data_IF_631790379544
#
_entry.id   IF_631790379544
#
_cell.length_a   1.000
_cell.length_b   1.000
_cell.length_c   1.000
_cell.angle_alpha   90.00
_cell.angle_beta   90.00
_cell.angle_gamma   90.00
#
_symmetry.space_group_name_H-M   'P 1'
#
loop_
_entity.id
_entity.type
_entity.pdbx_description
1 polymer ?
#
# COMPACT_ATOMS: atom_id res chain seq x y z
N UNK A 1 -17.44 -7.99 -5.34
CA UNK A 1 -16.11 -7.69 -6.17
C UNK A 1 -15.56 -6.48 -5.30
N UNK A 2 -14.10 -6.35 -5.37
CA UNK A 2 -12.83 -5.75 -4.33
C UNK A 2 -13.16 -4.49 -5.61
N UNK A 3 -13.02 -3.41 -4.83
CA UNK A 3 -13.06 -2.20 -5.39
C UNK A 3 -11.86 -2.04 -5.36
N UNK A 4 -11.52 -1.23 -6.93
CA UNK A 4 -10.08 -0.47 -7.15
C UNK A 4 -9.69 0.93 -6.90
N UNK A 5 -8.40 0.96 -6.39
CA UNK A 5 -7.87 2.50 -6.22
C UNK A 5 -6.78 2.28 -7.14
N UNK A 6 -6.17 3.78 -7.08
CA UNK A 6 -5.10 3.81 -8.27
C UNK A 6 -4.16 4.01 -7.19
N UNK A 7 -2.73 3.43 -7.30
CA UNK A 7 -1.68 3.77 -6.42
C UNK A 7 -0.83 5.05 -7.09
N UNK A 8 -0.05 5.99 -6.88
CA UNK A 8 0.40 7.16 -7.42
C UNK A 8 2.06 7.11 -6.24
N UNK A 9 2.89 7.92 -6.99
CA UNK A 9 4.17 9.08 -6.42
C UNK A 9 4.79 9.31 -7.44
N UNK A 10 5.24 10.80 -7.17
CA UNK A 10 6.00 11.70 -8.11
C UNK A 10 6.94 10.81 -8.42
N UNK A 11 7.58 10.62 -9.25
CA UNK A 11 8.88 10.23 -10.16
C UNK A 11 9.31 10.93 -11.34
N UNK A 12 10.61 11.00 -11.67
CA UNK A 12 10.86 12.09 -12.92
C UNK A 12 10.20 11.82 -14.06
N UNK A 13 9.70 10.68 -14.74
CA UNK A 13 8.33 10.54 -15.51
C UNK A 13 6.81 10.71 -15.17
N UNK A 14 6.74 11.09 -13.80
CA UNK A 14 5.64 10.84 -13.34
C UNK A 14 4.99 12.59 -12.61
N UNK A 15 5.55 14.01 -13.02
CA UNK A 15 5.40 15.37 -12.74
C UNK A 15 3.65 15.20 -12.20
N UNK A 16 3.99 16.01 -11.35
CA UNK A 16 2.47 16.45 -10.62
C UNK A 16 1.34 16.80 -11.55
N UNK A 17 1.22 17.38 -12.50
CA UNK A 17 0.61 17.43 -13.87
C UNK A 17 0.23 16.39 -13.94
N UNK A 18 0.90 15.49 -14.45
CA UNK A 18 0.35 13.90 -14.51
C UNK A 18 -0.76 12.87 -13.81
N UNK A 19 -0.08 13.11 -12.32
CA UNK A 19 -1.03 12.63 -11.10
C UNK A 19 -1.91 12.99 -11.07
N UNK A 20 -2.34 14.51 -11.54
CA UNK A 20 -3.97 15.09 -11.52
C UNK A 20 -4.82 14.35 -12.48
N UNK A 21 -3.87 14.71 -13.59
CA UNK A 21 -4.62 14.20 -15.05
C UNK A 21 -5.28 12.37 -14.95
N UNK A 22 -4.03 12.01 -13.66
CA UNK A 22 -4.52 10.01 -13.92
C UNK A 22 -5.54 10.14 -12.65
N UNK A 23 -5.40 11.20 -12.01
CA UNK A 23 -6.31 11.00 -10.54
C UNK A 23 -7.77 11.02 -11.10
N UNK A 24 -8.57 12.18 -11.90
CA UNK A 24 -9.44 12.37 -12.79
C UNK A 24 -9.81 11.48 -13.69
N UNK A 25 -8.65 10.65 -14.39
CA UNK A 25 -9.23 9.58 -15.33
C UNK A 25 -9.33 8.73 -14.64
N UNK A 26 -8.97 8.25 -13.37
CA UNK A 26 -9.41 7.23 -12.36
C UNK A 26 -10.73 7.54 -11.66
N UNK A 27 -11.28 8.99 -11.64
CA UNK A 27 -12.43 8.90 -10.78
C UNK A 27 -13.46 8.71 -11.97
N UNK A 28 -13.57 9.35 -13.15
CA UNK A 28 -14.43 8.98 -14.45
C UNK A 28 -14.50 7.44 -14.79
N UNK A 29 -13.25 6.87 -14.64
CA UNK A 29 -13.48 5.05 -14.92
C UNK A 29 -14.30 4.53 -13.84
N UNK A 30 -14.79 4.98 -12.97
CA UNK A 30 -15.03 4.59 -11.43
C UNK A 30 -14.03 3.83 -9.93
N UNK A 31 -12.96 3.82 -10.20
CA UNK A 31 -11.84 3.90 -9.25
C UNK A 31 -12.52 4.39 -7.96
N UNK A 32 -12.30 3.69 -6.86
CA UNK A 32 -12.81 4.20 -5.56
C UNK A 32 -11.95 4.94 -4.62
N UNK A 33 -10.17 4.80 -4.73
CA UNK A 33 -9.66 6.16 -4.60
C UNK A 33 -8.15 5.97 -5.19
N UNK A 34 -7.78 7.44 -4.58
CA UNK A 34 -6.07 7.36 -5.39
C UNK A 34 -5.17 7.61 -4.04
N UNK A 35 -4.26 6.61 -3.80
CA UNK A 35 -3.46 6.48 -2.79
C UNK A 35 -1.93 6.86 -3.33
N UNK A 36 -1.70 7.81 -2.20
CA UNK A 36 -0.06 8.42 -2.54
C UNK A 36 0.80 7.67 -1.66
N UNK A 37 1.83 7.02 -2.31
CA UNK A 37 3.02 6.46 -1.73
C UNK A 37 4.60 7.27 -1.07
N UNK A 38 4.64 7.35 -0.39
CA UNK A 38 5.60 8.43 0.38
C UNK A 38 7.02 7.80 -0.33
N UNK A 39 7.55 8.09 -1.20
CA UNK A 39 8.86 7.74 -2.22
C UNK A 39 9.20 8.90 -3.20
N UNK A 40 10.31 9.60 -2.75
CA UNK A 40 10.37 10.70 -3.17
C UNK A 40 9.51 12.21 -3.08
N UNK A 41 8.61 12.19 -2.10
CA UNK A 41 7.42 13.30 -2.37
C UNK A 41 6.89 12.94 -0.81
N UNK A 42 5.63 14.09 -0.72
CA UNK A 42 5.13 14.02 0.37
C UNK A 42 3.39 13.40 0.00
N UNK A 43 3.54 12.63 0.73
CA UNK A 43 2.11 11.93 0.42
C UNK A 43 1.00 12.27 0.60
N UNK A 44 1.05 13.38 1.90
CA UNK A 44 0.12 13.91 2.28
C UNK A 44 -0.12 15.37 1.37
N UNK A 45 0.87 15.89 1.22
CA UNK A 45 0.29 17.05 0.71
C UNK A 45 0.10 16.97 -0.90
N UNK A 46 0.59 15.93 -1.32
CA UNK A 46 0.12 15.11 -2.69
C UNK A 46 -1.57 14.63 -2.72
N UNK A 47 -1.68 14.34 -1.67
CA UNK A 47 -3.00 14.26 -1.46
C UNK A 47 -4.14 15.18 -1.64
N UNK A 48 -3.40 16.14 -0.83
CA UNK A 48 -4.01 17.45 -0.68
C UNK A 48 -4.54 18.33 -2.03
N UNK A 49 -3.23 18.29 -2.74
CA UNK A 49 -3.39 18.59 -4.17
C UNK A 49 -4.18 18.22 -5.26
N UNK A 50 -4.11 16.56 -5.02
CA UNK A 50 -5.07 15.87 -5.44
C UNK A 50 -6.65 15.54 -5.50
N UNK A 51 -6.78 15.65 -4.13
CA UNK A 51 -8.53 16.30 -3.47
C UNK A 51 -8.78 17.19 -4.16
N UNK A 52 -7.92 18.40 -4.20
CA UNK A 52 -8.63 19.73 -4.57
C UNK A 52 -8.51 19.98 -6.38
N UNK A 53 -8.05 18.58 -6.61
CA UNK A 53 -8.71 18.11 -8.38
C UNK A 53 -9.22 17.00 -8.88
N UNK A 54 -10.07 16.84 -7.79
CA UNK A 54 -10.92 15.70 -7.55
C UNK A 54 -12.32 15.97 -7.31
N UNK A 55 -13.35 14.93 -7.51
CA UNK A 55 -14.88 15.79 -6.40
C UNK A 55 -15.39 14.38 -5.81
N UNK A 56 -14.93 13.22 -6.54
CA UNK A 56 -15.80 11.88 -5.38
C UNK A 56 -14.82 10.91 -4.97
N UNK A 57 -13.44 10.55 -5.44
CA UNK A 57 -12.51 9.48 -5.22
C UNK A 57 -12.47 9.71 -4.20
N UNK A 58 -12.04 8.91 -3.43
CA UNK A 58 -11.06 8.91 -1.98
C UNK A 58 -9.56 9.14 -2.00
N UNK A 59 -9.43 9.91 -1.38
CA UNK A 59 -7.76 10.16 -1.54
C UNK A 59 -6.98 9.21 -0.64
N UNK A 60 -5.70 8.91 -0.42
CA UNK A 60 -5.43 7.90 0.78
C UNK A 60 -3.65 8.17 0.56
N UNK A 61 -3.49 7.60 1.58
CA UNK A 61 -1.65 7.24 1.23
C UNK A 61 -1.37 5.91 1.45
N UNK A 62 -0.61 5.12 0.65
CA UNK A 62 -0.17 3.86 0.52
C UNK A 62 1.29 3.27 0.78
N UNK A 63 2.47 4.33 1.96
CA UNK A 63 1.70 4.78 3.06
C UNK A 63 2.39 5.90 3.49
N UNK A 64 2.10 6.77 4.65
CA UNK A 64 2.67 7.66 5.08
C UNK A 64 3.79 6.82 6.05
N UNK A 65 5.05 7.96 5.97
CA UNK A 65 6.33 6.90 7.09
C UNK A 65 5.90 7.90 8.40
N UNK A 66 5.40 7.10 9.68
CA UNK A 66 5.49 7.39 11.08
C UNK A 66 6.57 7.98 11.33
N UNK A 67 7.85 7.73 11.04
CA UNK A 67 9.30 8.56 11.64
C UNK A 67 9.56 9.58 10.96
N UNK A 68 8.93 10.22 9.85
CA UNK A 68 9.25 11.16 9.25
C UNK A 68 8.64 13.15 9.54
N UNK A 69 7.38 12.47 10.40
CA UNK A 69 6.36 13.52 10.79
C UNK A 69 6.39 13.33 12.52
N UNK A 70 6.50 14.57 13.31
CA UNK A 70 5.96 14.55 14.80
C UNK A 70 4.28 14.45 14.90
N UNK A 71 3.86 13.15 15.29
CA UNK A 71 2.45 12.49 15.36
C UNK A 71 1.59 13.76 15.74
N UNK A 72 1.84 14.76 16.09
CA UNK A 72 1.03 15.98 16.66
C UNK A 72 1.22 16.71 14.53
N UNK A 73 1.91 17.02 14.15
CA UNK A 73 1.97 17.84 12.98
C UNK A 73 1.07 17.06 12.21
N UNK A 74 1.32 14.84 12.21
CA UNK A 74 0.75 14.42 11.01
C UNK A 74 -0.92 14.63 11.20
N UNK A 75 -1.18 15.13 12.44
CA UNK A 75 -2.86 14.99 12.75
C UNK A 75 -3.51 16.27 12.02
N UNK A 76 -2.20 17.38 12.39
CA UNK A 76 -3.32 18.39 11.91
C UNK A 76 -2.78 18.40 10.24
N UNK A 77 -2.19 17.30 10.02
CA UNK A 77 -1.64 17.59 8.34
C UNK A 77 -2.99 16.67 7.73
N UNK A 78 -2.91 15.77 8.50
CA UNK A 78 -4.13 14.56 8.10
C UNK A 78 -5.39 15.48 8.07
N UNK A 79 -5.76 16.25 9.27
CA UNK A 79 -6.97 17.00 9.45
C UNK A 79 -7.25 17.83 8.49
N UNK A 80 -6.41 19.13 7.94
CA UNK A 80 -6.16 19.51 6.98
C UNK A 80 -7.26 19.14 5.30
N UNK A 81 -6.38 18.11 5.34
CA UNK A 81 -6.44 17.29 3.93
C UNK A 81 -8.14 16.53 3.62
N UNK A 82 -8.99 15.91 4.98
CA UNK A 82 -9.88 15.60 5.33
C UNK A 82 -10.88 16.64 5.22
N UNK A 83 -10.51 17.71 5.54
CA UNK A 83 -11.40 18.74 5.72
C UNK A 83 -11.22 19.55 4.60
N UNK A 84 -10.65 19.47 3.86
CA UNK A 84 -10.14 20.25 2.30
C UNK A 84 -10.52 19.47 1.37
N UNK A 85 -10.58 18.03 1.53
CA UNK A 85 -11.26 17.40 0.46
C UNK A 85 -12.95 16.79 0.82
N UNK A 86 -13.65 17.29 2.10
CA UNK A 86 -14.85 16.92 2.64
C UNK A 86 -15.20 15.80 2.73
N UNK A 87 -14.38 15.12 3.76
CA UNK A 87 -14.19 13.70 4.11
C UNK A 87 -14.18 12.86 3.43
N UNK A 88 -12.72 12.98 2.42
CA UNK A 88 -12.66 11.93 1.48
C UNK A 88 -11.36 11.59 1.45
N UNK A 89 -10.23 11.36 2.80
CA UNK A 89 -9.50 11.33 3.15
C UNK A 89 -8.97 9.97 4.01
N UNK A 90 -8.22 9.09 3.49
CA UNK A 90 -7.49 7.86 4.79
C UNK A 90 -5.87 7.91 4.96
N UNK A 91 -5.65 8.17 5.58
CA UNK A 91 -4.45 8.13 6.57
C UNK A 91 -3.79 6.68 6.08
N UNK A 92 -3.30 6.14 5.51
CA UNK A 92 -2.40 4.80 5.81
C UNK A 92 -1.08 5.47 6.26
N UNK A 93 -1.01 4.14 7.27
CA UNK A 93 0.57 4.86 7.88
C UNK A 93 1.61 3.24 8.06
N UNK A 94 2.72 3.46 8.04
CA UNK A 94 3.93 2.37 7.85
C UNK A 94 4.91 2.93 8.60
N UNK A 95 5.73 1.70 8.63
CA UNK A 95 7.22 2.11 9.15
C UNK A 95 8.18 2.37 8.57
N UNK A 96 7.91 2.33 7.14
CA UNK A 96 8.70 2.56 5.58
C UNK A 96 9.73 1.37 6.31
N UNK A 97 11.05 1.40 5.76
CA UNK A 97 12.11 0.26 6.09
C UNK A 97 13.33 0.66 6.47
N UNK A 98 13.77 -0.22 7.13
CA UNK A 98 14.93 -0.11 8.09
C UNK A 98 15.83 0.60 7.57
N UNK A 99 16.09 0.52 6.43
CA UNK A 99 17.33 0.92 5.59
C UNK A 99 17.41 2.04 5.45
N UNK A 100 15.96 2.59 4.79
CA UNK A 100 15.74 3.93 4.02
C UNK A 100 16.15 5.21 5.61
N UNK A 101 15.09 4.58 6.45
CA UNK A 101 15.43 4.86 7.88
C UNK A 101 16.05 5.45 8.06
N UNK A 102 17.64 4.07 8.04
CA UNK A 102 18.66 4.77 8.59
C UNK A 102 19.62 5.13 7.81
N UNK A 103 19.63 5.76 6.79
CA UNK A 103 19.75 6.23 5.61
C UNK A 103 19.68 7.93 5.87
N UNK A 104 18.76 8.12 6.28
CA UNK A 104 18.08 9.08 6.97
C UNK A 104 18.36 9.70 8.65
N UNK A 105 19.21 8.24 8.88
CA UNK A 105 19.54 9.05 10.84
C UNK A 105 18.32 8.45 11.50
N UNK A 106 17.84 7.65 11.40
CA UNK A 106 15.93 7.64 11.98
C UNK A 106 16.81 6.08 12.62
N UNK A 107 16.62 6.34 14.32
CA UNK A 107 16.45 4.98 15.01
C UNK A 107 15.48 4.43 14.99
N UNK A 108 14.80 3.50 14.31
CA UNK A 108 13.45 3.04 14.72
C UNK A 108 12.77 2.47 15.95
N UNK A 109 13.77 1.93 16.87
CA UNK A 109 13.05 1.39 18.04
C UNK A 109 12.62 -0.28 17.88
N UNK A 110 11.68 -0.16 18.52
CA UNK A 110 10.47 -1.41 18.08
C UNK A 110 8.99 -0.77 17.34
N UNK A 111 9.15 -0.97 15.57
CA UNK A 111 8.38 -0.47 15.04
C UNK A 111 6.50 -0.72 15.48
N UNK A 112 6.68 -1.86 16.22
CA UNK A 112 5.21 -2.19 16.65
C UNK A 112 4.52 -1.05 18.07
N UNK A 113 5.58 -0.93 18.99
CA UNK A 113 5.02 0.40 20.00
C UNK A 113 5.26 1.42 19.58
N UNK A 114 5.91 1.84 18.46
CA UNK A 114 5.97 3.41 17.90
C UNK A 114 4.73 3.39 16.87
N UNK A 115 4.40 2.09 16.44
CA UNK A 115 2.82 2.42 15.87
C UNK A 115 1.78 2.32 16.47
N UNK A 116 1.53 1.80 17.84
CA UNK A 116 0.71 2.36 18.71
C UNK A 116 0.74 3.58 19.34
N UNK A 117 1.68 3.90 19.79
CA UNK A 117 1.93 5.46 20.59
C UNK A 117 1.63 6.26 19.37
N UNK A 118 1.73 6.36 18.11
CA UNK A 118 1.78 7.25 16.64
C UNK A 118 0.02 7.34 16.74
N UNK A 119 -0.11 6.27 17.05
CA UNK A 119 -2.23 6.12 16.30
C UNK A 119 -2.72 6.81 18.13
N UNK A 120 -2.58 6.44 18.84
CA UNK A 120 -2.99 6.77 20.40
C UNK A 120 -2.99 8.21 20.20
N UNK A 121 -1.91 8.58 19.52
CA UNK A 121 -1.28 10.29 19.56
C UNK A 121 -2.27 10.99 18.52
N UNK A 122 -2.15 10.74 17.64
CA UNK A 122 -3.20 11.00 16.12
C UNK A 122 -4.85 10.74 16.56
N UNK A 123 -5.35 10.11 17.44
CA UNK A 123 -6.46 9.71 18.01
C UNK A 123 -7.24 10.81 18.89
N UNK A 124 -6.37 10.92 19.91
CA UNK A 124 -6.59 11.88 20.52
C UNK A 124 -6.56 13.24 20.16
N UNK A 125 -5.62 13.47 19.22
CA UNK A 125 -5.41 14.78 18.72
C UNK A 125 -6.67 15.27 17.57
N UNK A 126 -7.00 14.05 16.98
CA UNK A 126 -8.08 14.55 16.27
C UNK A 126 -9.88 14.27 17.06
N UNK A 127 -10.26 13.54 18.38
CA UNK A 127 -11.08 13.78 19.20
C UNK A 127 -11.78 15.00 19.38
N UNK A 128 -10.45 15.88 19.52
CA UNK A 128 -10.83 17.40 19.72
C UNK A 128 -10.40 17.75 20.77
N UNK A 129 -9.37 17.39 21.95
CA UNK A 129 -8.46 18.20 22.93
C UNK A 129 -8.57 19.63 22.68
N UNK A 130 -8.46 20.15 23.70
CA UNK A 130 -8.55 21.66 23.66
C UNK A 130 -7.50 22.50 22.36
N UNK A 131 -6.59 21.40 21.97
CA UNK A 131 -5.06 22.45 21.08
C UNK A 131 -5.38 21.38 19.96
N UNK A 132 -6.10 20.40 19.87
CA UNK A 132 -6.18 19.64 18.60
C UNK A 132 -7.00 20.05 17.53
N UNK A 133 -6.88 19.46 16.11
CA UNK A 133 -7.43 20.35 14.87
C UNK A 133 -8.77 19.45 14.90
N UNK A 134 -9.57 20.42 14.32
CA UNK A 134 -11.12 19.75 14.29
C UNK A 134 -10.90 18.78 12.94
N UNK A 135 -11.71 18.04 13.08
CA UNK A 135 -12.20 16.95 11.73
C UNK A 135 -13.49 17.02 11.87
N UNK A 136 -14.21 17.46 10.40
CA UNK A 136 -16.15 17.30 10.54
C UNK A 136 -16.77 16.22 10.70
N UNK A 137 -15.56 14.76 9.71
CA UNK A 137 -15.59 13.65 9.70
C UNK A 137 -14.90 12.92 9.56
N UNK A 138 -15.22 11.41 10.47
CA UNK A 138 -14.07 10.34 10.83
C UNK A 138 -12.97 10.54 9.89
N UNK A 139 -11.61 10.37 10.27
CA UNK A 139 -10.55 9.97 9.36
C UNK A 139 -10.23 8.60 9.78
N UNK A 140 -10.19 7.57 8.59
CA UNK A 140 -9.83 6.83 8.60
C UNK A 140 -8.40 6.41 8.89
N UNK A 141 -8.00 5.99 9.84
CA UNK A 141 -6.17 5.13 10.02
C UNK A 141 -5.92 3.89 9.76
N UNK A 142 -5.52 3.45 8.11
CA UNK A 142 -5.04 2.46 7.92
C UNK A 142 -3.77 2.21 8.35
N UNK A 143 -3.64 0.69 8.32
CA UNK A 143 -1.95 0.39 8.94
C UNK A 143 -1.64 -0.39 8.48
N UNK A 144 -0.39 -0.21 7.44
CA UNK A 144 0.08 -1.26 6.71
C UNK A 144 0.62 -2.54 7.08
N UNK A 145 0.54 -3.96 7.31
CA UNK A 145 0.80 -5.19 7.83
C UNK A 145 1.54 -6.26 7.35
N UNK A 146 2.87 -6.28 7.21
CA UNK A 146 3.45 -7.25 6.50
C UNK A 146 3.67 -8.59 7.48
N UNK A 147 3.82 -8.31 9.04
CA UNK A 147 3.81 -9.65 10.06
C UNK A 147 2.84 -9.46 10.85
N UNK A 148 2.80 -10.71 11.12
CA UNK A 148 1.85 -11.26 11.93
C UNK A 148 1.33 -10.02 13.26
N UNK A 149 2.42 -9.71 14.19
CA UNK A 149 1.88 -8.82 15.20
C UNK A 149 1.49 -7.27 14.73
N UNK A 150 1.94 -7.00 13.42
CA UNK A 150 1.36 -5.72 12.89
C UNK A 150 0.14 -5.71 12.50
N UNK A 151 -0.48 -6.94 12.05
CA UNK A 151 -2.05 -7.31 11.47
C UNK A 151 -2.94 -7.32 12.78
N UNK A 152 -2.28 -7.69 13.93
CA UNK A 152 -2.99 -8.54 15.06
C UNK A 152 -3.05 -6.35 15.34
N UNK A 153 -2.13 -5.38 15.42
CA UNK A 153 -2.24 -4.76 15.88
C UNK A 153 -2.97 -3.65 15.11
N UNK A 154 -3.45 -3.64 13.57
CA UNK A 154 -3.95 -2.94 12.95
C UNK A 154 -5.63 -3.22 12.95
N UNK A 155 -5.72 -4.75 13.62
CA UNK A 155 -7.29 -5.19 13.98
C UNK A 155 -7.65 -4.33 15.00
N UNK A 156 -6.50 -4.46 15.93
CA UNK A 156 -6.88 -3.53 17.53
C UNK A 156 -7.16 -2.15 16.88
N UNK A 157 -6.55 -1.63 16.62
CA UNK A 157 -6.21 0.05 16.43
C UNK A 157 -6.99 0.74 15.57
N UNK A 158 -6.28 0.14 14.19
CA UNK A 158 -7.08 0.50 12.92
C UNK A 158 -8.01 0.51 12.30
N UNK A 159 -8.48 1.42 11.57
CA UNK A 159 -9.79 1.40 10.35
C UNK A 159 -9.58 0.33 9.45
N UNK A 160 -8.63 0.07 9.36
CA UNK A 160 -8.32 -0.80 8.04
C UNK A 160 -6.80 -1.17 8.01
N UNK A 161 -6.65 -2.44 7.32
CA UNK A 161 -5.27 -2.67 7.26
C UNK A 161 -4.48 -2.64 5.68
N UNK A 162 -3.39 -2.62 4.95
CA UNK A 162 -2.82 -2.24 4.13
C UNK A 162 -2.00 -3.78 3.84
N UNK A 163 -1.81 -4.81 3.15
CA UNK A 163 -0.99 -5.46 2.80
C UNK A 163 -0.57 -5.59 1.71
N UNK A 164 0.80 -6.01 1.62
CA UNK A 164 1.51 -5.92 0.20
C UNK A 164 2.42 -6.90 -0.04
N UNK A 165 2.08 -7.73 -1.52
CA UNK A 165 3.13 -8.90 -1.85
C UNK A 165 2.01 -10.31 -1.18
N UNK A 166 1.02 -10.25 -0.52
CA UNK A 166 0.04 -11.25 -0.14
C UNK A 166 -0.27 -12.05 -0.92
N UNK A 167 -0.13 -13.33 -1.22
CA UNK A 167 -0.84 -14.44 -2.18
C UNK A 167 -2.26 -14.62 -1.35
N UNK A 168 -3.14 -14.97 -1.87
CA UNK A 168 -4.67 -15.67 -1.39
C UNK A 168 -4.49 -16.43 0.14
N UNK A 169 -3.68 -17.72 -0.12
CA UNK A 169 -3.68 -18.27 1.20
C UNK A 169 -2.99 -17.50 2.63
N UNK A 170 -2.33 -16.53 2.23
CA UNK A 170 -1.59 -15.46 3.56
C UNK A 170 -2.44 -14.88 3.85
N UNK A 171 -3.18 -14.45 2.77
CA UNK A 171 -4.25 -13.16 2.96
C UNK A 171 -5.78 -13.60 3.89
N UNK A 172 -5.80 -15.10 3.57
CA UNK A 172 -6.83 -15.51 4.26
C UNK A 172 -6.62 -15.85 5.82
N UNK A 173 -5.05 -16.12 5.72
CA UNK A 173 -4.46 -16.32 7.59
C UNK A 173 -4.74 -14.77 8.01
N UNK A 174 -4.14 -14.11 7.37
CA UNK A 174 -3.89 -12.52 7.93
C UNK A 174 -5.25 -11.76 8.25
N UNK A 175 -6.55 -12.55 7.56
CA UNK A 175 -7.94 -12.11 8.00
C UNK A 175 -8.24 -12.43 9.64
N UNK A 176 -7.97 -13.70 9.70
CA UNK A 176 -7.86 -14.32 11.11
C UNK A 176 -7.01 -13.28 11.77
N UNK A 177 -5.42 -13.55 11.44
CA UNK A 177 -5.18 -12.32 12.85
C UNK A 177 -5.72 -10.88 12.88
N UNK A 178 -6.15 -10.37 11.87
CA UNK A 178 -7.05 -8.79 12.02
C UNK A 178 -8.22 -9.23 12.74
N UNK A 179 -8.82 -9.85 12.69
CA UNK A 179 -10.06 -11.12 13.45
C UNK A 179 -9.29 -10.84 15.22
N UNK A 180 -8.74 -11.13 15.13
CA UNK A 180 -7.82 -11.82 16.76
C UNK A 180 -7.52 -10.30 17.62
N UNK A 181 -6.90 -9.31 16.12
CA UNK A 181 -6.43 -8.08 16.78
C UNK A 181 -7.79 -7.45 17.44
N UNK A 182 -8.74 -7.25 15.97
CA UNK A 182 -10.13 -6.97 16.58
C UNK A 182 -11.15 -6.62 18.04
N UNK A 183 -10.97 -8.13 18.35
CA UNK A 183 -10.96 -9.25 19.79
C UNK A 183 -10.50 -8.17 20.67
N UNK A 184 -9.12 -7.89 20.47
CA UNK A 184 -8.03 -7.64 22.27
C UNK A 184 -8.45 -6.52 21.83
N UNK A 185 -9.16 -5.97 20.96
CA UNK A 185 -9.63 -4.01 20.98
C UNK A 185 -11.18 -4.00 21.26
N UNK A 186 -11.63 -4.78 21.28
CA UNK A 186 -13.07 -5.35 21.66
C UNK A 186 -14.17 -4.35 20.33
N UNK A 187 -13.23 -4.90 19.25
CA UNK A 187 -13.94 -4.25 17.84
C UNK A 187 -14.47 -5.28 17.02
N UNK A 188 -15.73 -5.33 16.35
CA UNK A 188 -16.25 -5.98 15.18
C UNK A 188 -15.24 -6.21 14.28
N UNK A 189 -14.50 -7.13 13.63
CA UNK A 189 -13.66 -7.15 12.24
C UNK A 189 -14.19 -7.01 11.20
N UNK A 190 -15.59 -6.92 11.12
CA UNK A 190 -16.45 -6.68 10.03
C UNK A 190 -16.14 -4.91 9.68
N UNK A 191 -15.86 -4.00 10.93
CA UNK A 191 -15.28 -3.09 10.50
C UNK A 191 -14.32 -2.51 10.29
N UNK A 192 -13.36 -3.46 9.49
CA UNK A 192 -12.00 -2.75 9.78
C UNK A 192 -12.07 -3.41 8.19
N UNK A 193 -11.42 -2.44 7.16
CA UNK A 193 -11.10 -2.55 5.85
C UNK A 193 -10.02 -3.54 6.04
N UNK A 194 -10.36 -4.46 4.61
CA UNK A 194 -9.23 -5.08 4.10
C UNK A 194 -8.45 -4.48 2.75
N UNK A 195 -7.32 -3.86 3.10
CA UNK A 195 -6.95 -3.85 1.63
C UNK A 195 -5.35 -4.23 1.08
N UNK A 196 -5.53 -4.58 -0.02
CA UNK A 196 -4.44 -5.51 -0.68
C UNK A 196 -3.61 -4.01 -1.80
N UNK A 197 -2.30 -3.77 -1.73
CA UNK A 197 -1.38 -2.98 -2.39
C UNK A 197 -1.01 -3.94 -3.15
N UNK A 198 -1.44 -3.67 -4.46
CA UNK A 198 -1.13 -4.74 -5.56
C UNK A 198 -0.52 -4.24 -7.09
N UNK A 199 1.26 -4.52 -6.96
CA UNK A 199 1.70 -3.92 -7.78
C UNK A 199 1.58 -4.89 -9.61
N UNK A 200 1.66 -4.11 -10.36
CA UNK A 200 1.42 -4.68 -11.92
C UNK A 200 2.30 -4.23 -13.06
N UNK A 201 2.44 -5.19 -13.87
CA UNK A 201 3.17 -5.07 -15.06
C UNK A 201 2.42 -5.56 -16.15
N UNK A 202 1.27 -4.64 -16.78
CA UNK A 202 0.80 -5.04 -17.99
C UNK A 202 1.48 -5.53 -19.46
N UNK A 203 1.50 -6.74 -19.70
CA UNK A 203 2.24 -6.78 -21.26
C UNK A 203 1.54 -8.02 -22.14
N UNK A 204 1.33 -8.13 -22.98
CA UNK A 204 0.72 -9.14 -23.92
C UNK A 204 2.67 -10.19 -24.13
N UNK A 205 3.53 -9.68 -23.71
CA UNK A 205 4.89 -10.25 -23.48
C UNK A 205 4.78 -10.48 -22.44
N UNK A 206 4.50 -11.41 -21.71
CA UNK A 206 4.82 -11.97 -20.52
C UNK A 206 6.04 -11.98 -19.74
N UNK A 207 7.41 -12.31 -20.53
CA UNK A 207 8.58 -12.21 -20.01
C UNK A 207 9.22 -10.89 -20.13
N UNK A 208 8.77 -9.79 -20.67
CA UNK A 208 8.70 -8.61 -20.55
C UNK A 208 8.33 -8.18 -19.58
N UNK A 209 7.37 -8.38 -19.31
CA UNK A 209 6.43 -8.08 -17.52
C UNK A 209 7.55 -9.10 -16.63
N UNK A 210 8.03 -10.25 -16.75
CA UNK A 210 7.96 -10.61 -15.22
C UNK A 210 9.58 -9.98 -15.20
N UNK A 211 10.27 -9.38 -16.00
CA UNK A 211 11.97 -9.35 -15.96
C UNK A 211 11.54 -8.49 -14.82
N UNK A 212 10.95 -6.82 -15.15
CA UNK A 212 11.15 -5.68 -13.64
C UNK A 212 10.21 -6.58 -12.59
N UNK A 213 9.33 -7.47 -12.88
CA UNK A 213 8.96 -8.15 -11.55
C UNK A 213 9.37 -9.07 -10.87
N UNK A 214 10.61 -10.02 -11.68
CA UNK A 214 11.61 -10.49 -10.88
C UNK A 214 12.64 -9.27 -9.94
N UNK A 215 13.09 -8.69 -10.51
CA UNK A 215 13.78 -7.50 -9.91
C UNK A 215 12.67 -6.74 -8.54
N UNK A 216 11.98 -6.28 -8.82
CA UNK A 216 11.28 -6.06 -7.80
C UNK A 216 11.47 -7.25 -6.48
N UNK A 217 10.78 -8.34 -7.09
CA UNK A 217 11.35 -9.03 -6.17
C UNK A 217 11.90 -9.44 -5.53
N UNK A 218 13.10 -9.54 -6.23
CA UNK A 218 14.69 -9.78 -5.62
C UNK A 218 14.67 -8.83 -4.00
N UNK A 219 14.62 -7.30 -4.49
CA UNK A 219 15.08 -6.30 -3.73
C UNK A 219 13.77 -6.93 -2.27
N UNK A 220 12.77 -6.80 -2.23
CA UNK A 220 11.64 -7.22 -1.23
C UNK A 220 12.11 -8.47 -0.22
N UNK A 221 12.70 -9.53 -1.64
CA UNK A 221 12.81 -10.79 -0.63
C UNK A 221 13.88 -10.84 0.30
N UNK A 222 14.82 -9.69 0.00
CA UNK A 222 15.75 -9.75 0.62
C UNK A 222 15.54 -9.43 2.08
N UNK A 223 14.56 -7.99 1.95
CA UNK A 223 14.13 -7.21 3.21
C UNK A 223 13.56 -8.54 4.67
N UNK A 224 13.79 -7.99 5.92
CA UNK A 224 13.67 -9.02 6.59
C UNK A 224 11.67 -9.79 6.94
N UNK A 225 11.33 -8.77 6.97
CA UNK A 225 9.64 -8.82 6.81
C UNK A 225 9.27 -9.20 5.93
N UNK A 226 9.21 -8.51 4.42
CA UNK A 226 9.01 -9.18 3.35
C UNK A 226 9.03 -10.54 2.93
N UNK A 227 10.55 -10.95 3.07
CA UNK A 227 11.31 -12.19 3.47
C UNK A 227 10.63 -13.49 4.25
N UNK A 228 10.49 -12.99 5.15
CA UNK A 228 10.03 -13.65 5.90
C UNK A 228 8.36 -14.04 5.42
N UNK A 229 7.80 -13.69 5.32
CA UNK A 229 6.27 -13.53 4.61
C UNK A 229 6.38 -14.21 3.62
N UNK A 230 6.88 -14.06 2.80
CA UNK A 230 6.72 -14.67 1.42
C UNK A 230 7.55 -16.53 1.63
N UNK A 231 8.63 -16.56 2.43
CA UNK A 231 9.32 -17.54 2.92
C UNK A 231 8.05 -18.54 4.00
N UNK A 232 7.17 -17.99 4.67
CA UNK A 232 6.14 -18.67 5.59
C UNK A 232 4.83 -19.19 4.02
N UNK A 233 4.74 -18.49 3.25
CA UNK A 233 3.61 -18.45 2.30
C UNK A 233 4.34 -19.90 1.51
N UNK A 234 5.07 -20.47 1.40
CA UNK A 234 6.16 -21.47 0.79
C UNK A 234 6.98 -21.42 -0.12
N UNK A 235 7.77 -20.09 -0.03
CA UNK A 235 8.92 -19.82 -0.99
C UNK A 235 10.47 -19.84 0.08
N UNK A 236 10.02 -20.39 0.53
CA UNK A 236 11.56 -20.78 1.63
C UNK A 236 12.83 -20.84 0.47
N UNK A 237 12.68 -21.56 -0.15
CA UNK A 237 13.76 -21.93 -0.89
C UNK A 237 14.10 -20.68 -1.71
N UNK A 238 13.35 -19.59 -2.37
CA UNK A 238 13.88 -18.40 -2.90
C UNK A 238 14.38 -17.65 -2.38
N UNK A 239 13.76 -17.35 -1.13
CA UNK A 239 13.92 -16.01 0.07
C UNK A 239 15.50 -16.63 0.18
N UNK A 240 15.72 -17.84 0.24
CA UNK A 240 17.20 -18.62 1.48
C UNK A 240 18.37 -17.87 -0.06
N UNK A 241 17.88 -18.43 -1.51
CA UNK A 241 18.34 -18.32 -2.44
C UNK A 241 18.92 -16.01 -2.94
N UNK A 242 17.81 -15.63 -2.65
CA UNK A 242 17.92 -14.04 -2.74
C UNK A 242 18.71 -13.71 -1.84
N UNK A 243 18.62 -14.10 -0.50
CA UNK A 243 19.54 -13.85 0.96
C UNK A 243 21.13 -13.71 0.46
N UNK A 244 20.96 -15.24 0.25
CA UNK A 244 22.85 -15.77 -0.09
C UNK A 244 23.01 -14.99 -0.70
N UNK A 245 22.75 -14.66 -2.16
CA UNK A 245 23.43 -13.68 -3.38
C UNK A 245 22.85 -12.67 -3.12
N UNK A 246 22.33 -11.74 -1.85
CA UNK A 246 22.73 -10.27 -1.76
C UNK A 246 21.65 -9.07 -2.78
N UNK A 247 21.36 -8.28 -2.07
CA UNK A 247 20.58 -7.83 -2.68
C UNK A 247 21.27 -6.88 -4.02
N UNK A 248 20.10 -6.88 -5.08
CA UNK A 248 20.37 -6.49 -6.70
C UNK A 248 21.31 -7.26 -7.57
N UNK A 249 21.41 -8.44 -6.91
CA UNK A 249 22.57 -9.49 -8.02
C UNK A 249 22.00 -9.97 -8.66
N UNK A 250 22.09 -10.23 -10.01
CA UNK A 250 22.07 -11.20 -10.83
C UNK A 250 21.37 -12.46 -10.32
N UNK A 251 22.39 -13.31 -9.51
CA UNK A 251 21.87 -14.51 -8.62
C UNK A 251 20.31 -14.13 -7.92
N UNK A 252 20.32 -13.13 -7.30
CA UNK A 252 19.26 -12.51 -6.32
C UNK A 252 18.02 -12.66 -7.58
N UNK A 253 18.04 -12.06 -8.84
CA UNK A 253 16.73 -11.96 -9.61
C UNK A 253 16.48 -12.87 -10.42
N UNK A 254 17.62 -14.32 -11.02
CA UNK A 254 17.13 -15.16 -11.03
C UNK A 254 16.82 -16.48 -9.98
N UNK A 255 17.29 -15.83 -8.88
CA UNK A 255 16.05 -17.08 -7.40
C UNK A 255 14.68 -16.60 -7.47
N UNK A 256 14.13 -15.60 -7.88
CA UNK A 256 12.73 -15.53 -8.32
C UNK A 256 12.48 -16.33 -9.29
N UNK A 257 11.11 -17.60 -8.54
CA UNK A 257 10.14 -18.31 -9.23
C UNK A 257 9.36 -17.76 -9.91
N UNK A 258 8.99 -17.92 -11.35
CA UNK A 258 7.58 -17.47 -11.73
C UNK A 258 6.55 -17.78 -11.18
N UNK A 259 6.62 -18.39 -9.77
CA UNK A 259 5.24 -19.04 -9.06
C UNK A 259 5.06 -18.32 -7.93
N UNK A 260 6.67 -17.62 -7.71
CA UNK A 260 6.55 -16.34 -6.61
C UNK A 260 5.94 -14.75 -7.60
N UNK A 261 6.26 -14.98 -8.22
CA UNK A 261 5.90 -13.79 -9.02
C UNK A 261 4.11 -13.55 -9.36
N UNK A 262 3.64 -14.83 -9.81
CA UNK A 262 2.20 -15.56 -10.30
C UNK A 262 1.56 -15.17 -8.53
N UNK A 263 2.08 -15.73 -7.77
CA UNK A 263 1.29 -15.38 -6.59
C UNK A 263 1.87 -14.34 -5.82
N UNK A 264 1.94 -13.24 -6.13
CA UNK A 264 2.37 -12.16 -5.56
C UNK A 264 1.65 -10.74 -6.47
N UNK A 265 1.88 -10.69 -7.54
CA UNK A 265 2.16 -9.95 -8.29
C UNK A 265 0.81 -9.89 -9.76
N UNK A 266 0.20 -8.90 -9.92
CA UNK A 266 -0.43 -8.83 -11.37
C UNK A 266 0.22 -8.41 -12.71
N UNK A 267 0.60 -10.01 -13.14
CA UNK A 267 1.90 -10.07 -14.38
C UNK A 267 0.90 -10.76 -15.44
N UNK A 268 1.15 -9.59 -16.86
CA UNK A 268 0.70 -10.42 -17.98
C UNK A 268 0.01 -9.93 -18.92
N UNK A 269 -1.17 -10.05 -19.68
CA UNK A 269 -1.98 -9.32 -20.82
C UNK A 269 -3.26 -8.72 -19.88
N UNK A 270 -3.95 -7.70 -20.12
CA UNK A 270 -5.16 -7.23 -19.36
C UNK A 270 -5.95 -8.20 -18.70
N UNK A 271 -6.85 -8.83 -19.61
CA UNK A 271 -7.08 -10.01 -19.67
C UNK A 271 -6.76 -10.82 -17.97
N UNK A 272 -5.28 -11.35 -17.65
CA UNK A 272 -4.85 -11.98 -17.11
C UNK A 272 -4.43 -11.48 -15.76
N UNK A 273 -4.83 -9.83 -15.75
CA UNK A 273 -3.90 -9.08 -14.84
C UNK A 273 -5.61 -9.19 -13.87
N UNK A 274 -6.85 -9.08 -14.47
CA UNK A 274 -8.03 -8.86 -14.12
C UNK A 274 -8.46 -10.12 -13.18
N UNK A 275 -8.28 -11.44 -14.14
CA UNK A 275 -8.32 -12.28 -13.43
C UNK A 275 -7.49 -12.50 -11.93
N UNK A 276 -6.27 -12.13 -12.24
CA UNK A 276 -5.34 -12.39 -10.89
C UNK A 276 -5.55 -11.20 -9.67
N UNK A 277 -6.20 -10.25 -10.13
CA UNK A 277 -6.73 -9.46 -9.00
C UNK A 277 -7.90 -9.61 -8.57
N UNK A 278 -8.34 -10.54 -9.01
CA UNK A 278 -9.91 -11.49 -8.31
C UNK A 278 -9.64 -12.30 -7.52
N UNK A 279 -8.73 -13.24 -7.92
CA UNK A 279 -8.03 -14.35 -7.25
C UNK A 279 -7.36 -13.41 -6.35
N UNK A 280 -6.56 -12.70 -6.51
CA UNK A 280 -5.71 -11.98 -4.91
C UNK A 280 -6.96 -11.35 -3.91
N UNK A 281 -8.10 -10.94 -4.42
CA UNK A 281 -8.77 -10.27 -3.81
C UNK A 281 -10.08 -11.07 -3.15
N UNK A 282 -10.20 -12.48 -3.79
CA UNK A 282 -11.17 -13.58 -3.61
C UNK A 282 -11.17 -13.78 -1.63
N UNK A 283 -9.84 -14.22 -1.35
CA UNK A 283 -10.43 -14.36 0.51
C UNK A 283 -10.59 -12.98 1.43
N UNK A 284 -11.51 -12.20 0.74
CA UNK A 284 -11.86 -10.84 1.62
C UNK A 284 -11.11 -9.61 1.73
N UNK A 285 -10.55 -9.45 0.66
CA UNK A 285 -9.88 -8.27 0.32
C UNK A 285 -11.18 -7.16 -0.27
N UNK A 286 -11.35 -6.01 0.42
CA UNK A 286 -12.08 -5.20 -0.11
C UNK A 286 -11.66 -4.16 -0.38
N UNK A 287 -10.74 -3.53 -0.96
CA UNK A 287 -9.90 -2.86 -1.64
C UNK A 287 -8.75 -3.17 -2.13
N UNK A 288 -8.29 -2.87 -3.46
CA UNK A 288 -7.39 -3.47 -3.91
C UNK A 288 -6.50 -2.09 -4.17
N UNK A 289 -5.84 -1.80 -4.38
CA UNK A 289 -4.67 -0.38 -4.29
C UNK A 289 -3.33 -0.92 -5.64
N UNK A 290 -3.87 -0.55 -6.90
CA UNK A 290 -2.91 -0.67 -8.02
C UNK A 290 -1.99 0.19 -8.40
N UNK A 291 -0.79 -0.87 -7.81
CA UNK A 291 0.51 0.23 -8.43
C UNK A 291 1.12 -0.40 -10.04
N UNK A 292 1.38 0.59 -10.57
CA UNK A 292 1.35 -0.04 -12.46
C UNK A 292 3.24 0.84 -12.38
N UNK A 293 3.44 -0.36 -13.12
CA UNK A 293 4.56 -0.39 -13.63
C UNK A 293 5.10 -0.44 -15.35
N UNK A 294 5.50 0.27 -15.74
CA UNK A 294 5.60 0.29 -16.86
C UNK A 294 6.80 -0.65 -17.84
N UNK A 295 5.72 -1.62 -18.56
CA UNK A 295 6.86 -2.39 -19.64
C UNK A 295 6.83 -1.95 -21.08
N UNK A 296 8.04 -1.13 -21.38
CA UNK A 296 8.75 -1.88 -22.58
C UNK A 296 7.81 0.03 -23.38
N UNK A 297 7.62 0.46 -22.58
CA UNK A 297 6.38 1.88 -22.44
C UNK A 297 6.59 2.89 -22.13
N UNK A 298 6.20 4.06 -22.02
CA UNK A 298 6.06 4.82 -21.05
C UNK A 298 5.50 4.58 -20.11
N UNK A 299 5.32 5.68 -18.76
CA UNK A 299 4.47 5.61 -17.26
C UNK A 299 3.07 6.03 -17.72
N UNK A 300 3.22 6.69 -18.50
CA UNK A 300 1.65 7.39 -18.88
C UNK A 300 0.83 6.47 -19.90
N UNK A 301 1.66 5.76 -20.52
CA UNK A 301 0.72 4.79 -21.45
C UNK A 301 -0.05 3.38 -20.88
N UNK A 302 0.91 3.49 -19.76
CA UNK A 302 0.86 2.34 -18.57
C UNK A 302 -0.31 2.39 -17.86
N UNK A 303 -0.16 3.84 -17.07
CA UNK A 303 -1.28 4.42 -16.39
C UNK A 303 -2.55 3.84 -17.16
N UNK A 304 -2.68 4.59 -17.70
CA UNK A 304 -3.90 4.72 -18.79
C UNK A 304 -4.51 3.77 -19.08
N UNK A 305 -3.88 2.96 -19.40
CA UNK A 305 -3.94 1.19 -19.74
C UNK A 305 -4.40 0.52 -18.89
N UNK A 306 -3.84 0.94 -17.76
CA UNK A 306 -4.63 -0.14 -16.17
C UNK A 306 -5.75 0.72 -15.78
N UNK A 307 -5.66 1.87 -15.67
CA UNK A 307 -7.15 2.71 -15.78
C UNK A 307 -8.11 1.84 -16.44
N UNK A 308 -8.19 1.70 -18.04
CA UNK A 308 -8.89 1.28 -18.96
C UNK A 308 -9.50 -0.23 -18.83
N UNK A 309 -8.44 -1.24 -18.50
CA UNK A 309 -8.15 -2.43 -18.02
C UNK A 309 -9.00 -2.68 -17.01
N UNK A 310 -9.17 -1.88 -15.83
CA UNK A 310 -9.59 -2.18 -14.58
C UNK A 310 -10.91 -1.18 -14.14
N UNK A 311 -11.44 -0.53 -15.73
CA UNK A 311 -12.73 0.22 -15.29
C UNK A 311 -13.56 -0.43 -14.57
N UNK A 312 -14.51 -0.08 -13.98
CA UNK A 312 -15.55 -0.52 -13.18
C UNK A 312 -17.25 -0.02 -13.34
#
# INVERSE_FOLDING_TARGET
VAKTALACTILPDSPPARLIEWSRAAEDAGFSGVFMTEANNDSIACSLALGLHTRRIKLGTAITNIYLRHPNLLANEAAAVQEFTGGRFILGLGTGHRESNSALGIEMGIPLTRMRETVKTLRAALEGGKTGPRVSAKLPLYLAGVSRPMVKLAGEIGDGVIFNFFPPARVKEALGELAEGAQIGGRDPKHIEATLFATAFISDDLEAARRPARKLLSRYGALKFYGNMMAHSGFEREIAAIRAAGRDGDAAVKAVSNELIDATLLVGSEARVRERLHELCAPGIGTAIVFTNPVNEDRNAAVMRTIRALKQ
#
